data_IF_992895848038
#
_entry.id   IF_992895848038
#
_cell.length_a   1.000
_cell.length_b   1.000
_cell.length_c   1.000
_cell.angle_alpha   90.00
_cell.angle_beta   90.00
_cell.angle_gamma   90.00
#
_symmetry.space_group_name_H-M   'P 1'
#
loop_
_entity.id
_entity.type
_entity.pdbx_description
1 polymer ?
#
# COMPACT_ATOMS: atom_id res chain seq x y z
N UNK A 1 -7.02 10.78 5.83
CA UNK A 1 -6.79 12.15 6.65
C UNK A 1 -7.02 13.16 6.35
N UNK A 2 -7.52 13.32 4.69
CA UNK A 2 -8.37 14.75 4.23
C UNK A 2 -9.88 14.54 5.48
N UNK A 3 -10.22 13.84 5.86
CA UNK A 3 -11.34 14.39 6.97
C UNK A 3 -11.40 15.06 8.09
N UNK A 4 -9.81 15.09 8.36
CA UNK A 4 -9.17 15.28 9.60
C UNK A 4 -8.85 16.36 9.55
N UNK A 5 -8.14 16.83 8.92
CA UNK A 5 -7.15 17.60 8.86
C UNK A 5 -7.25 18.67 7.38
N UNK A 6 -7.03 20.19 7.06
CA UNK A 6 -7.03 20.73 6.16
C UNK A 6 -6.17 20.02 4.70
N UNK A 7 -6.88 19.82 3.49
CA UNK A 7 -5.86 19.38 2.45
C UNK A 7 -4.60 20.15 2.45
N UNK A 8 -4.34 21.26 2.97
CA UNK A 8 -3.51 22.19 2.95
C UNK A 8 -2.40 21.62 3.75
N UNK A 9 -2.36 20.95 4.56
CA UNK A 9 -2.00 20.70 5.82
C UNK A 9 -1.30 19.19 5.17
N UNK A 10 -1.71 18.45 4.49
CA UNK A 10 -1.95 16.84 4.23
C UNK A 10 -0.90 17.45 2.90
N UNK A 11 -1.12 18.24 1.97
CA UNK A 11 -0.08 18.37 1.11
C UNK A 11 1.33 19.20 1.66
N UNK A 12 1.55 19.78 2.66
CA UNK A 12 2.59 20.61 3.21
C UNK A 12 3.53 19.59 3.48
N UNK A 13 2.75 18.37 4.36
CA UNK A 13 3.29 17.07 5.12
C UNK A 13 4.02 16.55 3.79
N UNK A 14 3.34 16.15 2.98
CA UNK A 14 3.75 15.06 1.66
C UNK A 14 5.21 15.90 0.89
N UNK A 15 4.69 17.31 0.66
CA UNK A 15 5.70 18.15 0.40
C UNK A 15 7.08 18.11 1.15
N UNK A 16 7.23 18.19 2.58
CA UNK A 16 8.29 18.23 3.49
C UNK A 16 8.56 16.68 3.40
N UNK A 17 7.77 15.44 2.71
CA UNK A 17 8.79 13.91 3.03
C UNK A 17 9.63 13.69 1.31
N UNK A 18 9.11 14.80 0.19
CA UNK A 18 9.74 14.77 -1.06
C UNK A 18 11.08 15.71 -0.31
N UNK A 19 10.95 16.67 0.09
CA UNK A 19 11.96 17.60 0.73
C UNK A 19 13.02 16.87 1.26
N UNK A 20 12.38 16.40 2.02
CA UNK A 20 13.63 15.03 3.08
C UNK A 20 14.52 14.23 2.47
N UNK A 21 13.88 13.76 0.52
CA UNK A 21 14.10 12.87 0.39
C UNK A 21 15.40 13.61 -0.78
N UNK A 22 14.75 14.78 -1.53
CA UNK A 22 15.85 15.70 -2.15
C UNK A 22 16.75 16.17 -1.22
N UNK A 23 17.08 16.60 -0.09
CA UNK A 23 17.88 16.42 0.91
C UNK A 23 19.02 15.42 0.94
N UNK A 24 18.64 14.30 1.12
CA UNK A 24 19.41 13.05 1.36
C UNK A 24 19.87 12.55 -0.02
N UNK A 25 19.79 13.40 -1.22
CA UNK A 25 20.31 13.36 -2.65
C UNK A 25 19.85 12.08 -3.38
N UNK A 26 18.19 11.74 -3.03
CA UNK A 26 17.55 10.42 -3.44
C UNK A 26 16.41 11.55 -4.43
N UNK A 27 15.93 10.51 -5.73
CA UNK A 27 15.27 11.18 -7.27
C UNK A 27 13.78 10.00 -6.83
N UNK A 28 13.84 8.74 -6.28
CA UNK A 28 12.75 7.81 -6.42
C UNK A 28 12.21 7.88 -4.95
N UNK A 29 10.96 7.43 -4.80
CA UNK A 29 10.31 7.55 -3.51
C UNK A 29 9.55 6.02 -3.25
N UNK A 30 9.83 5.24 -2.15
CA UNK A 30 9.34 3.59 -2.00
C UNK A 30 8.91 3.42 -0.98
N UNK A 31 7.39 4.11 -0.68
CA UNK A 31 6.84 3.87 0.11
C UNK A 31 6.46 2.28 0.72
N UNK A 32 6.63 1.94 2.24
CA UNK A 32 5.73 0.64 2.53
C UNK A 32 4.67 0.50 3.28
N UNK A 33 4.29 1.73 3.22
CA UNK A 33 2.60 1.90 3.42
C UNK A 33 1.49 2.27 2.28
N UNK A 34 0.65 1.65 1.78
CA UNK A 34 -0.42 1.52 0.92
C UNK A 34 -0.96 3.04 1.09
N UNK A 35 -1.52 3.12 2.17
CA UNK A 35 -1.77 5.04 2.57
C UNK A 35 -1.26 5.56 2.12
N UNK A 36 0.22 5.53 2.71
CA UNK A 36 1.48 6.77 1.90
C UNK A 36 1.35 7.27 0.19
N UNK A 37 1.41 5.72 0.09
CA UNK A 37 1.55 5.47 -1.65
C UNK A 37 -0.02 6.22 -2.28
N UNK A 38 -0.85 5.87 -1.86
CA UNK A 38 -1.77 6.81 -2.07
C UNK A 38 -2.37 8.18 -2.34
N UNK A 39 -1.74 8.75 -1.08
CA UNK A 39 -1.81 9.79 -0.36
C UNK A 39 -0.94 10.66 -1.59
N UNK A 40 0.38 9.94 -1.80
CA UNK A 40 1.49 10.96 -2.28
C UNK A 40 1.09 10.78 -4.39
N UNK A 41 0.69 9.79 -4.22
CA UNK A 41 -0.05 9.48 -5.54
C UNK A 41 -1.28 10.72 -6.37
N UNK A 42 -2.38 11.08 -5.39
CA UNK A 42 -3.18 11.47 -5.25
C UNK A 42 -2.78 12.92 -5.60
N UNK A 43 -1.85 13.46 -4.40
CA UNK A 43 -1.40 14.68 -4.33
C UNK A 43 -0.22 14.97 -5.52
N UNK A 44 0.73 13.97 -6.50
CA UNK A 44 1.09 13.94 -7.34
C UNK A 44 0.21 14.33 -8.67
N UNK A 45 -1.13 13.67 -8.62
CA UNK A 45 -1.99 14.05 -9.77
C UNK A 45 -2.91 15.33 -9.35
N UNK A 46 -2.99 15.76 -7.94
CA UNK A 46 -3.46 16.83 -8.02
C UNK A 46 -2.38 17.77 -8.33
N UNK A 47 -1.29 18.36 -8.02
CA UNK A 47 -0.14 19.25 -8.39
C UNK A 47 -0.21 19.12 -10.40
N UNK A 48 -0.13 18.09 -11.06
CA UNK A 48 -0.79 18.31 -12.12
C UNK A 48 -1.71 18.50 -12.74
N UNK A 49 -3.07 18.44 -12.34
CA UNK A 49 -4.05 19.26 -12.53
C UNK A 49 -4.20 20.40 -12.52
N UNK A 50 -4.11 20.69 -11.00
CA UNK A 50 -3.74 22.12 -10.31
C UNK A 50 -2.95 22.50 -9.48
N UNK A 51 -1.68 23.36 -10.49
CA UNK A 51 -0.57 23.81 -10.32
C UNK A 51 -0.55 24.78 -9.15
N UNK A 52 -1.26 26.07 -9.27
CA UNK A 52 -1.47 26.45 -8.51
C UNK A 52 -1.85 26.16 -6.79
N UNK A 53 -2.09 24.77 -6.41
CA UNK A 53 -1.90 24.02 -5.55
C UNK A 53 -0.78 23.90 -4.45
N UNK A 54 0.08 23.04 -6.15
CA UNK A 54 1.73 22.92 -5.58
C UNK A 54 2.85 24.14 -5.19
N UNK A 55 2.15 25.75 -5.94
CA UNK A 55 2.64 26.87 -5.43
C UNK A 55 2.46 27.22 -4.41
N UNK A 56 1.54 27.31 -3.59
CA UNK A 56 0.56 27.33 -2.67
C UNK A 56 1.65 26.36 -1.35
N UNK A 57 1.72 25.22 -2.11
CA UNK A 57 2.25 24.08 -0.81
C UNK A 57 3.73 24.97 -0.69
N UNK A 58 4.33 24.71 -1.94
CA UNK A 58 5.97 25.30 -1.86
C UNK A 58 6.27 26.45 -0.87
N UNK A 59 4.82 27.79 -1.06
CA UNK A 59 5.11 28.54 -0.03
C UNK A 59 4.61 27.89 1.64
N UNK A 60 3.51 27.38 2.00
CA UNK A 60 3.65 26.65 3.27
C UNK A 60 4.63 25.97 3.77
N UNK A 61 5.42 25.24 2.92
CA UNK A 61 6.68 24.54 3.29
C UNK A 61 7.83 25.33 3.54
N UNK A 62 7.96 26.49 2.74
CA UNK A 62 8.98 27.27 2.96
C UNK A 62 8.73 28.18 4.40
N UNK A 63 7.73 28.41 4.43
CA UNK A 63 7.18 29.13 5.61
C UNK A 63 7.34 28.58 6.99
N UNK A 64 7.01 27.00 6.78
CA UNK A 64 7.07 26.34 8.06
C UNK A 64 8.52 25.83 8.51
N UNK A 65 9.57 25.50 7.46
CA UNK A 65 10.53 24.56 7.69
C UNK A 65 11.96 25.25 6.82
N UNK A 66 11.56 26.03 5.69
CA UNK A 66 12.98 26.65 5.37
C UNK A 66 13.32 25.67 4.19
N UNK A 67 12.60 24.57 4.02
CA UNK A 67 12.72 23.95 3.22
C UNK A 67 12.27 23.92 1.38
N UNK A 68 12.98 23.27 0.47
CA UNK A 68 12.40 23.43 -1.01
C UNK A 68 12.26 21.94 -1.34
N UNK A 69 11.43 21.42 -2.08
CA UNK A 69 11.24 19.88 -2.76
C UNK A 69 11.30 19.96 -4.37
N UNK A 70 11.82 18.80 -4.29
CA UNK A 70 11.37 18.06 -6.03
C UNK A 70 10.70 16.80 -6.21
N UNK A 71 9.38 17.34 -6.78
CA UNK A 71 8.94 16.06 -6.77
C UNK A 71 9.70 14.51 -7.52
N UNK A 72 9.36 12.98 -6.88
CA UNK A 72 10.04 11.87 -6.93
C UNK A 72 9.78 11.69 -8.45
N UNK A 73 11.15 11.33 -9.05
CA UNK A 73 11.00 10.99 -10.75
C UNK A 73 9.90 9.87 -10.83
N UNK A 74 10.37 8.79 -9.66
CA UNK A 74 9.51 7.80 -9.18
C UNK A 74 8.91 7.31 -8.52
N UNK A 75 7.24 7.13 -8.46
CA UNK A 75 7.07 6.47 -7.10
C UNK A 75 6.28 5.43 -7.25
N UNK A 76 6.48 4.46 -6.39
CA UNK A 76 6.67 2.79 -6.58
C UNK A 76 6.48 2.33 -4.79
N UNK A 77 5.35 1.70 -4.99
CA UNK A 77 4.91 1.15 -3.51
C UNK A 77 6.02 -0.06 -3.38
N UNK A 78 6.23 -0.13 -2.18
CA UNK A 78 7.85 -1.49 -1.33
C UNK A 78 6.97 -2.68 -2.53
N UNK A 79 5.99 -3.29 -2.77
CA UNK A 79 5.36 -4.56 -2.77
C UNK A 79 5.55 -4.53 -4.56
N UNK A 80 5.75 -3.57 -5.24
CA UNK A 80 5.65 -3.03 -6.72
C UNK A 80 7.66 -3.73 -6.99
N UNK A 81 8.32 -2.99 -6.27
CA UNK A 81 9.62 -3.29 -6.54
C UNK A 81 9.95 -4.64 -6.05
N UNK A 82 9.16 -5.37 -4.79
CA UNK A 82 9.60 -6.47 -4.60
C UNK A 82 9.06 -7.74 -5.62
N UNK A 83 8.03 -7.38 -6.05
CA UNK A 83 7.29 -7.86 -7.20
C UNK A 83 8.45 -7.90 -8.52
N UNK A 84 9.20 -7.05 -8.96
CA UNK A 84 9.97 -6.67 -9.88
C UNK A 84 10.54 -7.64 -9.60
N UNK A 85 11.37 -7.58 -8.91
CA UNK A 85 12.91 -8.74 -8.47
C UNK A 85 12.45 -9.98 -7.81
N UNK A 86 11.16 -10.35 -7.90
CA UNK A 86 10.46 -11.94 -7.21
C UNK A 86 11.22 -12.99 -7.87
N UNK A 87 11.67 -13.47 -8.82
CA UNK A 87 12.03 -14.22 -9.53
C UNK A 87 14.02 -13.94 -9.09
N UNK A 88 14.67 -12.81 -8.84
CA UNK A 88 16.09 -13.14 -8.51
C UNK A 88 15.97 -13.16 -6.84
N UNK A 89 15.09 -12.74 -6.47
CA UNK A 89 14.82 -12.76 -4.68
C UNK A 89 14.78 -14.29 -4.24
N UNK A 90 14.04 -14.75 -5.51
CA UNK A 90 13.52 -16.77 -5.41
C UNK A 90 15.13 -17.32 -5.82
N UNK A 91 15.79 -16.77 -6.18
CA UNK A 91 16.89 -17.34 -6.95
C UNK A 91 18.17 -17.87 -5.63
N UNK A 92 17.91 -16.04 -5.16
CA UNK A 92 18.55 -16.39 -3.48
C UNK A 92 18.27 -16.37 -2.05
N UNK A 93 17.30 -17.11 -2.27
CA UNK A 93 16.36 -17.58 -0.65
C UNK A 93 16.94 -18.38 -0.41
N UNK A 94 16.71 -18.78 1.00
CA UNK A 94 17.33 -19.59 1.75
C UNK A 94 16.43 -20.71 1.85
N UNK A 95 15.20 -20.14 2.57
CA UNK A 95 14.18 -20.69 2.66
C UNK A 95 12.88 -20.61 1.82
N UNK A 96 11.82 -21.54 0.92
CA UNK A 96 10.74 -21.09 0.09
C UNK A 96 9.81 -21.64 0.99
N UNK A 97 8.30 -20.89 0.43
CA UNK A 97 7.23 -21.43 1.29
C UNK A 97 6.70 -22.69 0.90
N UNK A 98 7.39 -22.92 1.89
CA UNK A 98 6.84 -24.65 1.80
C UNK A 98 6.85 -25.10 3.18
N UNK A 99 6.06 -26.29 3.63
CA UNK A 99 6.21 -27.28 4.96
C UNK A 99 6.99 -27.41 5.48
N UNK A 100 8.21 -27.46 6.43
CA UNK A 100 9.76 -28.13 5.98
C UNK A 100 9.64 -29.45 6.34
N UNK A 101 8.33 -29.68 7.27
CA UNK A 101 8.20 -31.40 7.54
C UNK A 101 7.38 -31.81 6.69
N UNK A 102 6.36 -31.54 5.44
CA UNK A 102 5.81 -32.25 4.90
C UNK A 102 6.58 -32.02 3.09
N UNK A 103 6.99 -30.60 3.54
CA UNK A 103 7.33 -30.24 1.68
C UNK A 103 6.37 -30.24 0.67
N UNK A 104 5.11 -29.63 1.15
CA UNK A 104 4.04 -29.21 0.48
C UNK A 104 3.49 -27.61 0.37
N UNK A 105 3.64 -27.11 -0.55
CA UNK A 105 3.67 -25.70 -0.54
C UNK A 105 2.63 -25.18 0.48
N UNK A 106 2.85 -24.07 1.07
CA UNK A 106 2.06 -23.10 1.82
C UNK A 106 0.59 -22.33 1.47
N UNK A 107 0.02 -22.55 1.73
CA UNK A 107 -1.38 -21.74 1.20
C UNK A 107 -1.63 -20.56 2.09
N UNK A 108 -1.22 -19.14 1.08
CA UNK A 108 -1.17 -17.99 1.31
C UNK A 108 -2.53 -17.38 0.63
N UNK A 109 -3.42 -16.48 1.32
CA UNK A 109 -4.18 -15.47 1.34
C UNK A 109 -3.84 -14.28 1.15
N UNK A 110 -3.79 -13.74 0.33
CA UNK A 110 -3.60 -12.09 0.14
C UNK A 110 -4.67 -11.09 0.41
N UNK A 111 -4.37 -10.27 1.07
CA UNK A 111 -5.56 -8.71 1.06
C UNK A 111 -4.43 -7.68 0.57
N UNK A 112 -4.93 -6.91 -0.69
CA UNK A 112 -3.89 -6.16 -0.82
C UNK A 112 -5.17 -4.72 -0.58
N UNK A 113 -4.42 -3.99 -0.05
CA UNK A 113 -4.62 -2.59 0.33
C UNK A 113 -5.73 -1.99 -0.86
N UNK A 114 -6.45 -1.04 0.18
CA UNK A 114 -7.52 -0.55 -0.64
C UNK A 114 -7.01 0.54 -1.80
N UNK A 115 -6.04 1.17 -0.97
CA UNK A 115 -5.13 2.54 -1.82
C UNK A 115 -4.61 1.83 -3.13
N UNK A 116 -3.79 0.93 -2.72
CA UNK A 116 -3.62 -0.07 -4.20
C UNK A 116 -3.83 -0.21 -5.38
N UNK A 117 -4.97 -1.00 -5.16
CA UNK A 117 -5.54 -1.42 -6.09
C UNK A 117 -6.71 -0.54 -6.63
N UNK A 118 -7.83 0.51 -5.40
CA UNK A 118 -9.06 0.85 -6.41
C UNK A 118 -8.81 2.16 -6.14
N UNK A 119 -8.05 3.05 -5.84
CA UNK A 119 -7.85 4.59 -6.01
C UNK A 119 -7.12 4.99 -7.46
N UNK A 120 -5.98 4.25 -7.58
CA UNK A 120 -5.28 4.30 -8.45
C UNK A 120 -4.81 2.97 -9.33
N UNK A 121 -6.05 1.97 -10.23
CA UNK A 121 -6.05 0.60 -10.55
C UNK A 121 -4.80 0.41 -11.66
N UNK A 122 -4.21 1.80 -12.69
CA UNK A 122 -3.46 1.95 -13.80
C UNK A 122 -2.27 1.90 -13.16
N UNK A 123 -1.78 2.25 -11.82
CA UNK A 123 -0.48 1.84 -11.00
C UNK A 123 -0.44 0.62 -10.50
N UNK A 124 -1.53 0.16 -10.05
CA UNK A 124 -1.39 -1.46 -9.31
C UNK A 124 -1.13 -2.80 -10.30
N UNK A 125 -0.09 -3.26 -9.82
CA UNK A 125 0.18 -4.84 -10.87
C UNK A 125 -1.09 -5.96 -10.58
N UNK A 126 -1.43 -6.30 -12.15
CA UNK A 126 -2.75 -6.96 -12.38
C UNK A 126 -4.06 -6.02 -12.07
N UNK A 127 -4.08 -4.47 -12.14
CA UNK A 127 -5.21 -3.63 -11.74
C UNK A 127 -6.07 -4.19 -10.56
N UNK A 128 -7.23 -3.81 -10.71
CA UNK A 128 -7.70 -3.25 -9.31
C UNK A 128 -9.09 -4.60 -9.29
N UNK A 129 -9.11 -5.56 -10.65
CA UNK A 129 -10.09 -6.82 -10.34
C UNK A 129 -9.22 -7.61 -10.30
N UNK A 130 -8.38 -8.05 -10.38
CA UNK A 130 -7.00 -9.30 -10.40
C UNK A 130 -5.58 -8.69 -10.07
N UNK A 131 -5.87 -8.38 -8.83
CA UNK A 131 -4.36 -7.65 -8.26
C UNK A 131 -3.34 -8.84 -7.81
N UNK A 132 -2.05 -9.21 -8.97
CA UNK A 132 -0.99 -10.22 -8.84
C UNK A 132 0.01 -9.60 -7.93
N UNK A 133 0.31 -8.60 -7.39
CA UNK A 133 1.45 -8.32 -6.94
C UNK A 133 1.68 -9.20 -5.61
N UNK A 134 1.05 -9.71 -4.60
CA UNK A 134 1.33 -10.66 -3.72
C UNK A 134 1.14 -11.47 -3.69
N UNK A 135 -0.09 -12.74 -4.67
CA UNK A 135 -0.01 -13.50 -5.29
C UNK A 135 0.79 -13.72 -6.15
N UNK A 136 1.54 -13.54 -6.96
CA UNK A 136 2.59 -13.73 -7.95
C UNK A 136 3.87 -13.95 -6.75
N UNK A 137 4.43 -12.84 -6.14
CA UNK A 137 5.27 -13.09 -5.39
C UNK A 137 5.30 -14.01 -4.20
N UNK A 138 4.38 -14.95 -3.75
CA UNK A 138 3.84 -16.12 -2.85
C UNK A 138 4.01 -17.05 -3.98
N UNK A 139 3.87 -17.44 -5.20
CA UNK A 139 4.02 -18.34 -6.60
C UNK A 139 5.54 -18.16 -6.94
N UNK A 140 6.48 -16.97 -7.16
CA UNK A 140 7.63 -17.21 -7.11
C UNK A 140 8.55 -17.92 -6.21
N UNK A 141 8.00 -17.52 -4.70
CA UNK A 141 8.88 -18.03 -4.12
C UNK A 141 8.10 -19.34 -3.39
N UNK A 142 7.59 -20.30 -4.03
CA UNK A 142 7.27 -21.48 -4.10
C UNK A 142 6.28 -22.22 -2.67
N UNK A 143 5.28 -21.02 -2.68
CA UNK A 143 4.14 -21.00 -2.44
C UNK A 143 2.50 -21.17 -2.96
N UNK A 144 1.38 -21.23 -2.69
CA UNK A 144 0.78 -21.37 -3.31
C UNK A 144 -0.38 -20.39 -2.91
N UNK A 145 -0.92 -19.19 -3.81
CA UNK A 145 -2.37 -18.71 -3.66
C UNK A 145 -3.36 -18.80 -3.71
N UNK A 146 -3.89 -19.19 -2.92
CA UNK A 146 -5.06 -19.36 -2.58
C UNK A 146 -6.47 -17.90 -2.71
N UNK A 147 -7.46 -17.96 -3.66
CA UNK A 147 -8.47 -16.99 -3.94
C UNK A 147 -9.37 -17.40 -3.00
N UNK A 148 -10.37 -16.77 -2.24
CA UNK A 148 -11.48 -16.27 -1.48
C UNK A 148 -12.43 -15.55 -1.88
N UNK A 149 -13.78 -15.68 -1.95
CA UNK A 149 -14.57 -14.39 -1.72
C UNK A 149 -14.30 -13.27 -1.62
N UNK A 150 -13.95 -13.34 -0.55
CA UNK A 150 -13.90 -11.73 0.24
C UNK A 150 -12.45 -11.15 0.24
N UNK A 151 -11.85 -11.53 -0.79
CA UNK A 151 -10.32 -11.46 -1.32
C UNK A 151 -10.16 -9.29 -1.28
N UNK A 152 -11.44 -9.26 -2.08
CA UNK A 152 -11.41 -7.76 -2.35
C UNK A 152 -12.07 -6.65 -1.38
N UNK A 153 -12.34 -7.47 -0.19
CA UNK A 153 -13.45 -6.69 0.74
C UNK A 153 -12.62 -5.85 1.57
N UNK A 154 -13.14 -4.54 2.23
CA UNK A 154 -12.21 -3.53 3.24
C UNK A 154 -12.11 -4.57 4.01
N UNK A 155 -11.14 -4.44 4.47
CA UNK A 155 -10.63 -4.67 5.88
C UNK A 155 -11.55 -4.35 7.35
N UNK A 156 -11.57 -3.63 7.09
CA UNK A 156 -12.28 -2.59 7.57
C UNK A 156 -11.06 -1.26 8.81
N UNK A 157 -9.85 -1.53 8.45
CA UNK A 157 -8.85 -0.52 8.84
C UNK A 157 -9.43 0.78 8.50
N UNK A 158 -9.99 1.09 7.40
CA UNK A 158 -10.19 2.85 7.15
C UNK A 158 -9.64 3.84 8.28
N UNK A 159 -9.13 4.93 8.07
CA UNK A 159 -8.77 5.56 9.36
C UNK A 159 -9.46 5.91 9.99
N UNK A 160 -10.99 6.71 9.46
CA UNK A 160 -12.03 6.80 10.04
C UNK A 160 -12.98 6.08 10.91
N UNK A 161 -13.05 5.29 10.43
CA UNK A 161 -13.65 3.83 11.03
C UNK A 161 -13.04 2.93 12.38
N UNK A 162 -11.55 3.15 12.15
CA UNK A 162 -10.91 2.27 13.13
C UNK A 162 -10.35 3.60 14.23
N UNK A 163 -10.65 4.90 14.22
CA UNK A 163 -10.21 5.54 14.79
C UNK A 163 -11.55 6.72 15.57
N UNK A 164 -12.72 6.29 14.78
CA UNK A 164 -14.27 6.98 15.88
C UNK A 164 -14.46 5.72 16.80
N UNK A 165 -14.72 5.96 17.67
CA UNK A 165 -15.81 4.99 18.55
C UNK A 165 -16.35 4.62 18.16
N UNK A 166 -17.49 5.39 17.59
CA UNK A 166 -18.83 5.18 17.22
C UNK A 166 -18.91 3.88 15.82
N UNK A 167 -17.24 4.30 15.45
CA UNK A 167 -17.75 3.14 13.58
C UNK A 167 -17.19 1.78 14.21
N UNK A 168 -16.21 1.91 15.38
CA UNK A 168 -15.41 0.41 15.27
C UNK A 168 -15.89 -0.72 15.65
N UNK A 169 -17.44 -0.69 15.67
CA UNK A 169 -18.32 -2.13 15.46
C UNK A 169 -18.53 -2.51 14.03
N UNK A 170 -18.39 -1.27 13.04
CA UNK A 170 -18.50 -1.52 11.66
C UNK A 170 -17.13 -2.35 11.23
N UNK A 171 -15.90 -1.67 11.87
CA UNK A 171 -14.39 -1.51 10.96
C UNK A 171 -14.33 -3.64 12.18
N UNK A 172 -14.83 -3.67 12.72
CA UNK A 172 -14.45 -4.94 13.33
C UNK A 172 -15.79 -5.83 12.58
N UNK A 173 -16.80 -5.92 12.05
CA UNK A 173 -17.79 -6.49 11.53
C UNK A 173 -16.96 -7.01 9.68
N UNK A 174 -16.80 -6.01 9.39
CA UNK A 174 -15.90 -5.95 8.15
C UNK A 174 -14.66 -6.83 8.01
N UNK A 175 -13.45 -6.42 9.37
CA UNK A 175 -12.54 -7.59 9.51
C UNK A 175 -13.01 -9.04 9.49
N UNK A 176 -14.08 -9.47 10.79
CA UNK A 176 -14.74 -10.90 10.80
C UNK A 176 -15.23 -11.23 9.35
N UNK A 177 -16.24 -10.32 8.88
CA UNK A 177 -16.57 -11.29 7.41
C UNK A 177 -15.64 -11.86 6.91
N UNK A 178 -13.86 -10.84 6.84
CA UNK A 178 -13.27 -11.21 5.69
C UNK A 178 -12.81 -12.34 6.07
N UNK A 179 -12.48 -12.49 7.21
CA UNK A 179 -11.45 -13.72 7.95
C UNK A 179 -12.32 -15.05 7.84
N UNK A 180 -13.69 -14.95 8.28
CA UNK A 180 -14.92 -16.32 8.07
C UNK A 180 -14.43 -16.79 6.89
N UNK A 181 -14.94 -15.09 5.56
CA UNK A 181 -14.71 -15.86 3.87
C UNK A 181 -13.45 -16.85 3.95
N UNK A 182 -12.20 -16.34 4.81
CA UNK A 182 -11.05 -17.07 4.37
C UNK A 182 -10.29 -18.75 5.51
N UNK A 183 -11.72 -18.67 6.04
CA UNK A 183 -11.67 -19.84 7.12
C UNK A 183 -11.58 -21.32 6.70
N UNK A 184 -12.48 -21.00 5.31
CA UNK A 184 -13.15 -22.48 4.44
C UNK A 184 -11.98 -23.15 3.71
N UNK A 185 -11.14 -22.44 3.90
CA UNK A 185 -9.56 -22.58 2.83
C UNK A 185 -8.40 -22.59 3.64
N UNK A 186 -8.74 -22.88 5.23
CA UNK A 186 -7.35 -23.71 5.72
C UNK A 186 -5.95 -22.93 5.70
N UNK A 187 -6.02 -21.69 5.15
CA UNK A 187 -4.58 -20.81 4.80
C UNK A 187 -3.36 -20.63 5.77
N UNK A 188 -2.40 -21.70 5.82
CA UNK A 188 -1.26 -21.49 6.39
C UNK A 188 -0.93 -19.87 6.81
N UNK A 189 -0.95 -18.60 5.56
CA UNK A 189 -0.50 -17.64 6.11
C UNK A 189 -1.71 -16.53 5.41
N UNK A 190 -1.26 -15.70 5.72
CA UNK A 190 -2.23 -14.22 5.17
C UNK A 190 -0.63 -13.78 4.78
N UNK A 191 -1.13 -12.43 3.36
CA UNK A 191 -0.12 -11.45 3.15
C UNK A 191 -0.99 -9.89 3.23
N UNK A 192 0.40 -9.75 3.70
CA UNK A 192 -0.64 -8.17 2.90
C UNK A 192 0.02 -6.93 2.84
N UNK A 193 0.67 -6.08 1.82
CA UNK A 193 0.96 -4.83 1.40
C UNK A 193 0.64 -3.55 2.49
N UNK A 194 -0.14 -3.23 3.43
CA UNK A 194 -0.75 -2.38 3.85
C UNK A 194 -0.01 -2.81 5.52
N UNK A 195 0.53 -2.10 6.26
CA UNK A 195 0.61 -2.10 7.70
C UNK A 195 -0.67 -1.89 8.38
N UNK A 196 -1.81 -1.21 7.83
CA UNK A 196 -3.01 -1.04 8.53
C UNK A 196 -3.89 -1.79 8.52
N UNK A 197 -3.64 -2.82 7.57
CA UNK A 197 -4.59 -4.01 7.45
C UNK A 197 -4.29 -5.38 7.91
#
# INVERSE_FOLDING_TARGET
HSDVVPIETIMTVVARHFALMTEAGFENMTPSCITSFGIYTEILHTWETHPEWEEKTREFLWKATKREFQKPKNLAHTSDVIYKFRNEIAAQKKYSLVDIHTGRPLQVVDHIGCHYAKMFPSKGIGGAEFPAVLSGMVSAWGGQPVDYPERRHCCGFGFRNYLVLANRGFSVANSKKKFESMQPYEPDFIITNCPGC
#
